data_IF_422534041236
#
_entry.id   IF_422534041236
#
_cell.length_a   1.000
_cell.length_b   1.000
_cell.length_c   1.000
_cell.angle_alpha   90.00
_cell.angle_beta   90.00
_cell.angle_gamma   90.00
#
_symmetry.space_group_name_H-M   'P 1'
#
loop_
_entity.id
_entity.type
_entity.pdbx_description
1 polymer ?
#
# COMPACT_ATOMS: atom_id res chain seq x y z
N UNK A 1 -16.02 4.70 -7.01
CA UNK A 1 -17.05 5.76 -7.80
C UNK A 1 -16.93 5.63 -9.10
N UNK A 2 -17.87 6.11 -9.67
CA UNK A 2 -18.21 6.01 -10.83
C UNK A 2 -18.71 7.71 -10.97
N UNK A 3 -18.44 8.49 -11.76
CA UNK A 3 -19.15 9.97 -11.79
C UNK A 3 -19.08 10.04 -13.23
N UNK A 4 -19.98 10.60 -13.97
CA UNK A 4 -19.76 11.11 -14.98
C UNK A 4 -20.10 12.78 -15.03
N UNK A 5 -18.81 12.99 -16.05
CA UNK A 5 -18.71 14.99 -15.57
C UNK A 5 -19.03 15.05 -17.16
N UNK A 6 -19.39 16.18 -17.79
CA UNK A 6 -19.46 16.33 -19.13
C UNK A 6 -18.62 15.07 -20.56
N UNK A 7 -19.51 14.49 -20.55
CA UNK A 7 -19.28 12.96 -21.37
C UNK A 7 -18.10 12.42 -21.05
N UNK A 8 -17.21 12.66 -19.55
CA UNK A 8 -16.07 11.90 -19.61
C UNK A 8 -16.29 11.15 -18.14
N UNK A 9 -16.17 9.59 -18.17
CA UNK A 9 -16.23 8.80 -17.08
C UNK A 9 -15.34 8.88 -16.27
N UNK A 10 -15.25 9.35 -15.23
CA UNK A 10 -14.43 9.84 -13.95
C UNK A 10 -14.39 8.46 -13.12
N UNK A 11 -13.35 8.14 -12.56
CA UNK A 11 -13.06 6.68 -11.93
C UNK A 11 -12.49 7.13 -10.15
N UNK A 12 -13.27 7.21 -9.61
CA UNK A 12 -12.12 7.93 -8.12
C UNK A 12 -12.30 6.63 -7.18
N UNK A 13 -11.03 6.61 -6.57
CA UNK A 13 -10.69 5.85 -5.78
C UNK A 13 -11.39 5.81 -4.47
N UNK A 14 -11.75 4.85 -3.96
CA UNK A 14 -12.76 5.06 -2.53
C UNK A 14 -11.72 5.33 -1.56
N UNK A 15 -12.29 5.90 0.12
CA UNK A 15 -11.66 6.15 0.55
C UNK A 15 -11.35 4.97 1.82
N UNK A 16 -12.11 4.01 1.54
CA UNK A 16 -11.93 2.94 1.94
C UNK A 16 -10.80 1.89 1.70
N UNK A 17 -10.35 1.90 0.20
CA UNK A 17 -9.27 1.46 -0.51
C UNK A 17 -8.17 2.02 0.59
N UNK A 18 -7.70 3.28 0.35
CA UNK A 18 -6.81 4.07 0.96
C UNK A 18 -6.85 3.58 2.42
N UNK A 19 -7.56 3.62 3.10
CA UNK A 19 -7.05 2.99 5.04
C UNK A 19 -7.09 1.38 4.43
N UNK A 20 -7.06 0.69 3.49
CA UNK A 20 -6.64 -0.58 3.21
C UNK A 20 -5.42 -0.61 2.92
N UNK A 21 -4.87 0.04 1.93
CA UNK A 21 -3.33 0.36 1.52
C UNK A 21 -2.28 0.97 2.48
N UNK A 22 -2.93 1.24 3.44
CA UNK A 22 -2.31 2.20 4.90
C UNK A 22 -2.13 1.02 5.52
N UNK A 23 -2.99 0.35 5.70
CA UNK A 23 -2.64 -0.90 6.64
C UNK A 23 -1.82 -1.61 6.21
N UNK A 24 -1.99 -2.28 4.94
CA UNK A 24 -1.13 -3.56 4.82
C UNK A 24 0.61 -2.98 4.62
N UNK A 25 0.41 -1.47 4.51
CA UNK A 25 2.16 -0.94 4.04
C UNK A 25 2.34 -1.00 5.56
N UNK A 26 1.85 0.34 6.26
CA UNK A 26 2.28 0.39 7.40
C UNK A 26 2.29 -0.97 8.29
N UNK A 27 1.57 -1.45 8.67
CA UNK A 27 1.02 -2.47 9.48
C UNK A 27 2.16 -3.53 8.90
N UNK A 28 3.05 -3.95 7.92
CA UNK A 28 3.78 -4.95 7.68
C UNK A 28 4.98 -4.67 7.99
N UNK A 29 5.15 -3.42 8.27
CA UNK A 29 6.60 -2.32 8.94
C UNK A 29 6.38 -2.43 10.52
N UNK A 30 5.44 -2.44 10.76
CA UNK A 30 4.77 -2.64 12.09
C UNK A 30 5.76 -4.16 12.92
N UNK A 31 5.16 -4.77 11.51
CA UNK A 31 5.27 -6.30 11.96
C UNK A 31 7.06 -6.60 12.10
N UNK A 32 7.52 -6.07 11.05
CA UNK A 32 8.88 -6.70 10.50
C UNK A 32 9.58 -5.94 12.28
N UNK A 33 9.35 -4.96 12.38
CA UNK A 33 9.63 -4.39 13.69
C UNK A 33 9.45 -5.27 14.99
N UNK A 34 8.32 -5.90 15.19
CA UNK A 34 7.61 -6.87 16.12
C UNK A 34 8.55 -7.87 16.13
N UNK A 35 8.87 -8.41 14.58
CA UNK A 35 9.83 -9.73 14.39
C UNK A 35 11.13 -9.54 15.03
N UNK A 36 11.56 -8.56 14.35
CA UNK A 36 12.91 -7.71 14.62
C UNK A 36 13.39 -7.92 16.43
N UNK A 37 12.21 -7.13 17.01
CA UNK A 37 12.24 -7.35 18.52
C UNK A 37 12.34 -8.74 19.14
N UNK A 38 11.10 -9.34 19.10
CA UNK A 38 11.30 -10.71 19.14
C UNK A 38 12.59 -11.60 18.62
N UNK A 39 13.26 -11.47 17.61
CA UNK A 39 14.47 -12.03 17.28
C UNK A 39 15.44 -11.74 18.52
N UNK A 40 15.85 -10.70 18.95
CA UNK A 40 16.47 -9.75 19.46
C UNK A 40 16.34 -10.26 20.97
N UNK A 41 15.26 -10.80 21.62
CA UNK A 41 14.96 -11.16 22.73
C UNK A 41 15.13 -12.82 23.12
N UNK A 42 14.62 -13.88 22.14
CA UNK A 42 15.28 -14.92 22.05
C UNK A 42 16.45 -15.55 21.73
N UNK A 43 16.95 -16.22 22.67
CA UNK A 43 18.05 -17.35 22.62
C UNK A 43 17.83 -18.33 21.83
N UNK A 44 17.55 -18.44 20.36
CA UNK A 44 17.41 -19.85 20.31
C UNK A 44 17.34 -19.84 18.79
N UNK A 45 17.86 -20.71 18.15
CA UNK A 45 18.27 -21.17 16.62
C UNK A 45 16.69 -20.73 15.03
N UNK A 46 15.83 -20.45 16.25
CA UNK A 46 14.41 -19.53 15.42
C UNK A 46 14.35 -18.04 15.47
N UNK A 47 15.63 -17.67 16.24
CA UNK A 47 15.85 -16.14 16.36
C UNK A 47 16.07 -15.69 15.25
N UNK A 48 16.95 -16.68 14.44
CA UNK A 48 17.40 -16.22 12.93
C UNK A 48 16.72 -16.02 12.44
N UNK A 49 15.48 -16.97 11.87
CA UNK A 49 14.28 -16.82 11.23
C UNK A 49 13.68 -15.23 11.69
N UNK A 50 13.36 -14.86 12.63
CA UNK A 50 12.73 -13.79 13.28
C UNK A 50 13.57 -12.34 12.37
N UNK A 51 14.67 -12.46 12.95
CA UNK A 51 16.01 -11.24 12.58
C UNK A 51 15.96 -11.15 11.23
N UNK A 52 15.94 -12.31 10.39
CA UNK A 52 16.48 -12.44 8.20
C UNK A 52 14.98 -11.94 8.37
N UNK A 53 14.25 -12.60 8.25
CA UNK A 53 12.34 -12.22 8.13
C UNK A 53 12.82 -10.19 7.91
N UNK A 54 12.87 -10.29 9.82
CA UNK A 54 12.71 -8.75 10.03
C UNK A 54 13.38 -7.88 8.87
N UNK A 55 14.95 -8.01 8.67
CA UNK A 55 15.69 -7.11 8.20
C UNK A 55 15.40 -6.85 7.03
N UNK A 56 15.36 -8.23 6.66
CA UNK A 56 15.61 -8.52 4.82
C UNK A 56 13.96 -7.43 4.24
N UNK A 57 12.61 -8.01 5.27
CA UNK A 57 11.76 -7.14 4.45
C UNK A 57 11.34 -5.83 4.92
N UNK A 58 12.10 -5.33 6.55
CA UNK A 58 12.07 -3.64 6.45
C UNK A 58 12.30 -2.85 5.52
N UNK A 59 13.69 -3.11 5.04
CA UNK A 59 14.08 -1.79 3.65
C UNK A 59 13.11 -1.87 2.41
N UNK A 60 12.70 -3.03 2.13
CA UNK A 60 12.21 -3.29 0.94
C UNK A 60 10.36 -2.84 1.41
N UNK A 61 9.54 -3.25 2.77
CA UNK A 61 8.48 -2.56 3.16
C UNK A 61 8.51 -0.87 3.89
N UNK A 62 9.86 -0.29 4.08
CA UNK A 62 10.04 0.85 4.47
C UNK A 62 9.93 1.47 2.93
N UNK A 63 10.55 1.25 1.79
CA UNK A 63 11.06 1.79 0.51
C UNK A 63 9.51 1.98 0.01
N UNK A 64 8.27 0.88 -0.01
CA UNK A 64 6.82 0.64 -0.30
C UNK A 64 5.97 1.26 0.31
N UNK A 65 5.90 1.78 1.84
CA UNK A 65 5.84 2.91 2.41
C UNK A 65 5.67 4.63 2.15
N UNK A 66 6.97 4.45 1.80
CA UNK A 66 7.43 6.03 1.57
C UNK A 66 7.09 6.37 0.16
N UNK A 67 7.55 5.26 -0.63
CA UNK A 67 6.56 5.42 -2.26
C UNK A 67 5.08 5.54 -2.04
N UNK A 68 4.44 4.60 -1.41
CA UNK A 68 3.09 5.02 -1.69
C UNK A 68 2.55 6.17 -1.00
N UNK A 69 2.85 6.65 -0.01
CA UNK A 69 3.01 7.60 0.68
C UNK A 69 2.15 8.96 -0.11
N UNK A 70 2.88 8.97 -1.17
CA UNK A 70 2.60 9.79 -2.53
C UNK A 70 0.99 9.33 -3.45
N UNK A 71 0.64 8.23 -2.86
CA UNK A 71 -0.53 7.51 -3.72
C UNK A 71 -1.30 7.71 -2.84
N UNK A 72 -1.22 7.76 -1.49
CA UNK A 72 -2.47 8.24 -0.46
C UNK A 72 -2.77 9.77 -0.41
N UNK A 73 -2.75 10.45 -1.66
CA UNK A 73 -3.74 12.34 -1.91
C UNK A 73 -4.70 11.81 -1.97
N UNK A 74 -6.00 11.84 -1.11
CA UNK A 74 -7.47 11.76 -1.74
C UNK A 74 -7.47 12.49 -2.44
N UNK A 75 -8.45 12.31 -3.29
CA UNK A 75 -9.15 13.28 -4.56
C UNK A 75 -8.57 12.70 -5.83
N UNK A 76 -7.59 12.94 -5.77
CA UNK A 76 -6.85 12.75 -7.28
C UNK A 76 -7.84 11.51 -7.83
N UNK A 77 -7.97 11.44 -9.61
CA UNK A 77 -9.15 10.63 -10.50
C UNK A 77 -7.91 9.28 -10.58
N UNK A 78 -8.42 8.44 -10.14
CA UNK A 78 -7.32 7.15 -10.54
C UNK A 78 -7.37 7.34 -12.14
N UNK A 79 -8.43 6.90 -12.99
CA UNK A 79 -8.49 6.78 -14.15
C UNK A 79 -9.63 8.00 -15.63
N UNK A 80 -9.64 8.31 -15.91
CA UNK A 80 -10.99 8.74 -17.29
C UNK A 80 -10.96 8.42 -18.44
N UNK A 81 -12.04 7.77 -18.40
CA UNK A 81 -12.28 6.88 -20.09
C UNK A 81 -13.02 8.12 -20.67
N UNK A 82 -12.37 8.83 -22.11
CA UNK A 82 -12.86 9.47 -23.18
C UNK A 82 -13.49 8.08 -23.81
N UNK A 83 -15.03 8.42 -23.85
CA UNK A 83 -16.01 7.45 -24.85
C UNK A 83 -15.18 7.80 -26.38
N UNK A 84 -15.07 7.09 -26.99
CA UNK A 84 -14.63 7.52 -28.28
C UNK A 84 -16.25 7.32 -29.49
N UNK A 85 -16.51 8.44 -30.06
CA UNK A 85 -17.31 8.49 -31.07
C UNK A 85 -17.76 7.42 -31.61
N UNK A 86 -19.22 6.66 -31.22
CA UNK A 86 -20.32 5.86 -31.89
C UNK A 86 -19.82 5.75 -33.33
N UNK A 87 -18.86 5.00 -33.64
CA UNK A 87 -19.05 4.87 -35.60
C UNK A 87 -20.44 3.90 -35.72
N UNK A 88 -21.53 4.98 -36.10
CA UNK A 88 -22.50 3.91 -37.03
C UNK A 88 -22.43 3.08 -38.18
#
# INVERSE_FOLDING_TARGET
MIQEKNGLLVIKGTKFYYVLMFLATVGFLIGCVFLIINGLKFNSKYSLFYLGGGILFTPFYLYLTLWSLHGFIPGKVLFKIIPGEATE
#
